data_IF_716927081502
#
_entry.id   IF_716927081502
#
_cell.length_a   1.000
_cell.length_b   1.000
_cell.length_c   1.000
_cell.angle_alpha   90.00
_cell.angle_beta   90.00
_cell.angle_gamma   90.00
#
_symmetry.space_group_name_H-M   'P 1'
#
loop_
_entity.id
_entity.type
_entity.pdbx_description
1 polymer ?
#
# COMPACT_ATOMS: atom_id res chain seq x y z
N UNK A 1 -7.82 -10.35 -41.32
CA UNK A 1 -7.68 -11.19 -39.84
C UNK A 1 -8.78 -10.89 -38.77
N UNK A 2 -9.76 -11.59 -38.37
CA UNK A 2 -10.10 -11.22 -37.46
C UNK A 2 -9.84 -11.71 -36.19
N UNK A 3 -9.43 -10.88 -35.16
CA UNK A 3 -9.35 -11.63 -33.68
C UNK A 3 -10.05 -10.56 -33.07
N UNK A 4 -11.57 -10.82 -32.41
CA UNK A 4 -12.00 -10.15 -31.37
C UNK A 4 -12.05 -8.98 -30.51
N UNK A 5 -13.07 -8.22 -30.85
CA UNK A 5 -13.26 -7.32 -30.41
C UNK A 5 -14.63 -7.61 -28.78
N UNK A 6 -13.89 -8.41 -28.24
CA UNK A 6 -15.13 -9.42 -27.41
C UNK A 6 -14.79 -8.62 -25.69
N UNK A 7 -15.73 -7.53 -25.16
CA UNK A 7 -15.71 -7.59 -23.93
C UNK A 7 -14.64 -6.18 -22.63
N UNK A 8 -14.50 -5.42 -23.44
CA UNK A 8 -13.47 -4.43 -22.51
C UNK A 8 -14.61 -3.63 -21.66
N UNK A 9 -15.68 -4.09 -21.82
CA UNK A 9 -16.57 -2.89 -21.10
C UNK A 9 -16.83 -3.71 -19.28
N UNK A 10 -16.63 -2.48 -18.28
CA UNK A 10 -16.84 -2.48 -16.95
C UNK A 10 -18.51 -2.95 -16.99
N UNK A 11 -19.06 -3.95 -16.03
CA UNK A 11 -20.32 -4.31 -15.90
C UNK A 11 -20.94 -3.55 -15.17
N UNK A 12 -22.02 -3.18 -15.03
CA UNK A 12 -23.05 -2.48 -13.86
C UNK A 12 -22.63 -2.62 -12.29
N UNK A 13 -22.39 -3.96 -12.54
CA UNK A 13 -22.13 -5.07 -10.92
C UNK A 13 -20.68 -4.76 -10.92
N UNK A 14 -19.63 -4.79 -11.87
CA UNK A 14 -17.98 -3.59 -11.57
C UNK A 14 -17.84 -2.55 -11.46
N UNK A 15 -18.88 -1.33 -12.00
CA UNK A 15 -18.91 -0.58 -11.59
C UNK A 15 -19.60 0.07 -9.89
N UNK A 16 -20.36 -0.55 -10.00
CA UNK A 16 -20.92 -0.49 -8.19
C UNK A 16 -19.82 -1.01 -7.23
N UNK A 17 -18.97 -2.26 -7.67
CA UNK A 17 -17.76 -2.84 -6.80
C UNK A 17 -16.81 -1.26 -6.35
N UNK A 18 -16.28 -1.00 -7.67
CA UNK A 18 -15.24 0.35 -7.69
C UNK A 18 -16.06 1.78 -6.84
N UNK A 19 -17.45 1.63 -7.17
CA UNK A 19 -17.80 2.67 -6.10
C UNK A 19 -17.98 2.30 -4.44
N UNK A 20 -18.19 1.33 -4.66
CA UNK A 20 -17.81 0.83 -3.16
C UNK A 20 -16.46 0.83 -2.28
N UNK A 21 -15.48 0.27 -3.34
CA UNK A 21 -14.21 0.68 -2.89
C UNK A 21 -13.95 1.99 -2.88
N UNK A 22 -14.27 2.75 -3.57
CA UNK A 22 -14.03 3.86 -3.17
C UNK A 22 -14.69 4.72 -2.04
N UNK A 23 -15.96 4.15 -1.93
CA UNK A 23 -16.77 4.87 -0.33
C UNK A 23 -15.55 4.44 0.73
N UNK A 24 -15.73 3.19 0.63
CA UNK A 24 -15.13 2.12 1.83
C UNK A 24 -13.64 3.31 2.53
N UNK A 25 -13.00 3.11 0.98
CA UNK A 25 -11.43 3.80 1.22
C UNK A 25 -11.70 5.39 1.70
N UNK A 26 -12.62 6.47 1.29
CA UNK A 26 -12.67 7.56 1.78
C UNK A 26 -13.26 7.49 3.43
N UNK A 27 -14.61 6.70 3.72
CA UNK A 27 -14.96 6.59 4.84
C UNK A 27 -14.00 6.03 6.22
N UNK A 28 -12.71 5.38 5.59
CA UNK A 28 -11.88 4.71 6.64
C UNK A 28 -10.75 5.49 6.70
N UNK A 29 -10.53 6.72 5.65
CA UNK A 29 -9.50 7.96 6.04
C UNK A 29 -9.64 8.92 6.04
N UNK A 30 -11.13 9.53 7.01
CA UNK A 30 -11.90 10.58 7.16
C UNK A 30 -10.76 10.89 8.27
N UNK A 31 -10.40 9.91 9.43
CA UNK A 31 -10.00 10.49 11.19
C UNK A 31 -8.78 10.40 10.80
N UNK A 32 -8.22 10.01 9.97
CA UNK A 32 -6.60 10.04 9.74
C UNK A 32 -5.41 11.37 9.37
N UNK A 33 -5.38 11.29 10.79
CA UNK A 33 -4.41 12.89 10.55
C UNK A 33 -2.65 12.37 10.22
N UNK A 34 -2.81 13.34 9.08
CA UNK A 34 -1.34 13.21 8.19
C UNK A 34 -0.09 14.41 8.90
N UNK A 35 -1.52 15.44 9.77
CA UNK A 35 -0.69 16.68 10.10
C UNK A 35 0.84 16.58 11.14
N UNK A 36 1.01 15.43 11.77
CA UNK A 36 1.45 14.77 12.80
C UNK A 36 3.19 15.28 12.67
N UNK A 37 3.54 15.29 11.20
CA UNK A 37 4.72 15.86 11.11
C UNK A 37 4.80 17.07 11.26
N UNK A 38 4.29 17.79 11.69
CA UNK A 38 4.27 19.55 11.86
C UNK A 38 4.71 19.57 13.39
N UNK A 39 4.48 18.56 14.21
CA UNK A 39 4.48 18.81 15.51
C UNK A 39 6.23 18.39 15.69
N UNK A 40 6.70 18.16 14.76
CA UNK A 40 8.36 17.15 15.27
C UNK A 40 9.12 18.73 15.00
N UNK A 41 9.99 18.44 16.37
CA UNK A 41 11.41 19.05 16.66
C UNK A 41 12.49 18.61 15.73
N UNK A 42 12.88 19.25 14.80
CA UNK A 42 14.27 19.08 13.53
C UNK A 42 15.35 19.00 15.07
N UNK A 43 15.84 19.00 16.17
CA UNK A 43 16.89 18.58 16.58
C UNK A 43 15.86 17.27 17.35
N UNK A 44 14.75 16.83 18.14
CA UNK A 44 14.55 15.91 18.83
C UNK A 44 14.08 14.74 18.58
N UNK A 45 12.90 15.41 17.41
CA UNK A 45 12.11 13.71 16.81
C UNK A 45 13.38 13.13 15.96
N UNK A 46 12.63 11.29 16.35
CA UNK A 46 13.48 9.79 16.08
C UNK A 46 12.75 9.50 14.71
N UNK A 47 13.33 8.29 14.31
CA UNK A 47 12.50 7.75 13.40
C UNK A 47 11.32 6.98 13.94
N UNK A 48 11.64 6.45 14.97
CA UNK A 48 11.07 6.05 16.48
C UNK A 48 9.94 6.72 16.05
N UNK A 49 9.88 7.73 16.62
CA UNK A 49 8.61 8.58 17.43
C UNK A 49 7.80 8.58 15.75
N UNK A 50 8.50 8.66 14.92
CA UNK A 50 7.21 8.83 13.17
C UNK A 50 6.78 7.35 12.99
N UNK A 51 7.39 6.01 13.29
CA UNK A 51 6.76 4.91 12.70
C UNK A 51 5.39 5.02 14.05
N UNK A 52 5.49 5.43 15.34
CA UNK A 52 4.66 4.99 16.29
C UNK A 52 3.81 5.77 15.69
N UNK A 53 3.30 6.94 15.33
CA UNK A 53 2.58 8.48 14.93
C UNK A 53 1.97 7.44 13.69
N UNK A 54 2.88 6.46 12.47
CA UNK A 54 2.13 5.85 11.33
C UNK A 54 1.15 5.09 11.80
N UNK A 55 1.16 4.76 12.79
CA UNK A 55 -0.20 3.88 12.94
C UNK A 55 -1.24 4.35 12.76
N UNK A 56 -1.66 5.21 12.69
CA UNK A 56 -2.77 5.86 12.25
C UNK A 56 -3.18 5.73 10.84
N UNK A 57 -2.35 5.57 9.79
CA UNK A 57 -2.32 5.16 8.71
C UNK A 57 -2.38 3.42 8.13
N UNK A 58 -1.78 2.74 9.59
CA UNK A 58 -2.07 1.10 9.34
C UNK A 58 -3.24 1.01 9.42
N UNK A 59 -4.16 1.65 10.81
CA UNK A 59 -5.74 1.53 10.83
C UNK A 59 -6.28 1.86 10.46
N UNK A 60 -6.16 3.27 9.49
CA UNK A 60 -7.16 3.24 8.37
C UNK A 60 -7.08 2.47 7.56
N UNK A 61 -5.96 1.95 6.92
CA UNK A 61 -5.29 0.51 5.83
C UNK A 61 -6.61 -0.58 6.35
N UNK A 62 -6.43 -0.58 7.45
CA UNK A 62 -6.72 -1.65 8.15
C UNK A 62 -8.87 -1.68 8.14
N UNK A 63 -8.97 -0.52 8.83
CA UNK A 63 -10.41 -0.30 8.44
C UNK A 63 -10.80 -0.32 6.82
N UNK A 64 -10.28 0.04 5.92
CA UNK A 64 -10.83 -0.06 4.38
C UNK A 64 -10.38 -2.01 4.65
N UNK A 65 -9.77 -1.81 4.47
CA UNK A 65 -9.92 -3.71 4.14
C UNK A 65 -10.74 -4.33 4.85
N UNK A 66 -11.37 -4.28 5.93
CA UNK A 66 -12.33 -4.54 6.45
C UNK A 66 -13.65 -4.63 6.01
N UNK A 67 -13.83 -3.80 5.30
CA UNK A 67 -15.06 -3.11 4.60
C UNK A 67 -14.77 -4.27 3.06
N UNK A 68 -13.52 -4.19 2.56
CA UNK A 68 -13.82 -4.84 1.16
C UNK A 68 -14.98 -6.41 1.32
N UNK A 69 -15.85 -7.19 0.46
CA UNK A 69 -16.70 -8.38 1.39
C UNK A 69 -15.55 -9.42 0.43
N UNK A 70 -14.95 -9.36 -0.10
CA UNK A 70 -14.11 -10.33 -0.32
C UNK A 70 -12.92 -10.47 0.34
N UNK A 71 -12.66 -9.40 1.07
CA UNK A 71 -11.46 -9.87 1.93
C UNK A 71 -12.35 -10.43 3.40
N UNK A 72 -13.35 -10.23 3.32
CA UNK A 72 -14.03 -11.02 4.74
C UNK A 72 -14.16 -12.26 4.79
N UNK A 73 -14.13 -12.31 3.16
CA UNK A 73 -14.58 -14.01 3.11
C UNK A 73 -13.32 -15.00 3.53
N UNK A 74 -12.25 -14.50 2.95
CA UNK A 74 -10.95 -15.03 3.83
C UNK A 74 -11.05 -15.19 5.98
N UNK A 75 -10.53 -16.64 6.19
CA UNK A 75 -10.68 -16.95 7.63
C UNK A 75 -9.67 -15.74 8.09
N UNK A 76 -9.88 -15.74 9.50
CA UNK A 76 -9.24 -14.23 10.12
C UNK A 76 -7.79 -14.55 10.12
N UNK A 77 -7.27 -15.78 10.12
CA UNK A 77 -5.90 -15.62 10.25
C UNK A 77 -5.23 -16.18 9.23
N UNK A 78 -5.59 -16.01 7.94
CA UNK A 78 -5.23 -15.86 6.55
C UNK A 78 -5.56 -14.43 6.44
N UNK A 79 -6.24 -13.68 7.00
CA UNK A 79 -6.59 -12.07 6.82
C UNK A 79 -5.66 -11.30 7.78
N UNK A 80 -5.19 -11.66 8.69
CA UNK A 80 -3.83 -10.94 9.55
C UNK A 80 -2.45 -11.11 9.07
N UNK A 81 -2.48 -12.91 8.28
CA UNK A 81 -1.04 -13.15 7.79
C UNK A 81 -1.29 -11.82 6.32
N UNK A 82 -2.22 -11.69 6.00
CA UNK A 82 -1.82 -10.79 4.64
C UNK A 82 -1.62 -9.54 4.95
N UNK A 83 -2.76 -9.12 5.57
CA UNK A 83 -2.18 -7.77 6.40
C UNK A 83 -0.68 -7.32 6.64
N UNK A 84 -0.33 -8.69 7.79
CA UNK A 84 1.52 -8.13 8.08
C UNK A 84 2.16 -8.97 6.98
N UNK A 85 1.94 -9.33 5.85
CA UNK A 85 2.63 -9.14 4.87
C UNK A 85 2.97 -8.03 3.88
N UNK A 86 1.37 -7.65 3.38
CA UNK A 86 1.48 -6.50 2.63
C UNK A 86 1.42 -5.06 3.02
N UNK A 87 0.54 -5.26 4.54
CA UNK A 87 0.17 -3.34 4.91
C UNK A 87 1.60 -2.24 4.73
N UNK A 88 2.38 -3.06 4.63
CA UNK A 88 4.34 -2.39 4.84
C UNK A 88 4.59 -1.79 3.64
N UNK A 89 4.16 -2.21 2.50
CA UNK A 89 4.70 -2.03 1.21
C UNK A 89 2.93 -1.24 0.68
N UNK A 90 1.98 -1.39 1.01
CA UNK A 90 1.02 -0.73 0.85
C UNK A 90 0.62 1.08 1.19
N UNK A 91 1.31 0.75 1.97
CA UNK A 91 1.81 2.37 3.28
C UNK A 91 2.01 3.79 2.03
N UNK A 92 2.82 3.46 1.05
CA UNK A 92 3.07 4.05 0.33
C UNK A 92 2.00 4.94 -0.82
N UNK A 93 1.58 3.65 -1.09
CA UNK A 93 0.18 4.21 -2.47
C UNK A 93 -0.97 4.88 -1.21
N UNK A 94 -1.28 4.07 0.04
CA UNK A 94 -1.82 5.28 0.64
C UNK A 94 -2.03 6.62 1.13
N UNK A 95 -0.29 6.98 1.86
CA UNK A 95 0.26 7.86 1.72
C UNK A 95 -0.23 8.89 0.60
N UNK A 96 0.55 8.58 -0.71
CA UNK A 96 -0.02 9.08 -2.19
C UNK A 96 -1.50 9.44 -2.23
N UNK A 97 -2.24 8.97 -1.69
CA UNK A 97 -3.85 8.99 -2.06
C UNK A 97 -4.47 10.03 -0.44
N UNK A 98 -3.70 9.47 0.25
CA UNK A 98 -4.58 10.10 1.40
C UNK A 98 -3.70 12.21 1.68
N UNK A 99 -2.83 12.20 0.96
CA UNK A 99 -1.91 13.63 0.87
C UNK A 99 -2.55 14.36 -0.60
N UNK A 100 -3.31 13.50 -1.15
CA UNK A 100 -3.97 13.92 -2.45
C UNK A 100 -2.35 14.64 -3.46
N UNK A 101 -1.41 13.10 -3.85
CA UNK A 101 -0.35 13.63 -4.24
C UNK A 101 0.60 14.50 -3.99
N UNK A 102 0.57 15.38 -2.66
CA UNK A 102 1.52 16.43 -2.10
C UNK A 102 2.34 16.13 -0.95
N UNK A 103 3.26 15.88 -1.21
CA UNK A 103 4.63 15.92 -0.91
C UNK A 103 4.91 16.78 0.48
N UNK A 104 4.82 16.51 1.57
CA UNK A 104 5.26 17.16 2.82
C UNK A 104 6.80 17.56 2.41
N UNK A 105 7.45 18.45 2.30
CA UNK A 105 8.47 18.91 2.25
C UNK A 105 9.45 18.71 3.44
N UNK A 106 8.99 18.96 5.16
CA UNK A 106 9.65 18.31 6.20
C UNK A 106 9.44 17.15 6.22
N UNK A 107 8.94 16.24 5.71
CA UNK A 107 8.93 15.14 5.85
C UNK A 107 10.61 14.17 5.23
N UNK A 108 11.18 15.27 3.64
CA UNK A 108 11.75 15.15 3.44
C UNK A 108 13.12 15.47 4.03
N UNK A 109 12.93 16.53 5.03
CA UNK A 109 14.07 17.02 5.82
C UNK A 109 14.23 16.29 7.04
N UNK A 110 12.67 15.36 8.09
CA UNK A 110 13.19 14.21 8.78
C UNK A 110 13.81 13.57 8.18
N UNK A 111 13.38 12.49 7.07
CA UNK A 111 13.56 11.29 6.44
C UNK A 111 14.95 11.22 6.24
N UNK A 112 15.69 12.39 5.57
CA UNK A 112 17.15 12.84 5.56
C UNK A 112 17.63 12.58 6.24
N UNK A 113 17.51 13.07 7.59
CA UNK A 113 18.25 13.12 9.06
C UNK A 113 18.44 11.68 9.39
N UNK A 114 16.55 11.16 9.61
CA UNK A 114 16.61 9.45 10.39
C UNK A 114 17.21 8.58 9.77
N UNK A 115 17.40 8.26 8.44
CA UNK A 115 17.74 7.55 7.64
C UNK A 115 19.09 7.69 6.74
N UNK A 116 19.35 8.70 5.79
CA UNK A 116 20.11 9.29 4.90
C UNK A 116 19.09 10.24 3.50
N UNK A 117 20.45 11.08 3.27
CA UNK A 117 19.02 11.82 1.99
C UNK A 117 18.96 11.07 0.38
N UNK A 118 19.66 10.12 0.29
CA UNK A 118 19.59 9.24 -0.64
C UNK A 118 18.21 8.29 -0.68
N UNK A 119 17.70 7.64 0.61
CA UNK A 119 16.95 6.96 0.68
C UNK A 119 15.61 8.29 0.37
N UNK A 120 15.83 9.52 1.29
CA UNK A 120 14.62 10.66 0.95
C UNK A 120 14.53 10.56 -0.15
N UNK A 121 15.48 10.69 -1.71
CA UNK A 121 15.52 11.27 -2.70
C UNK A 121 14.47 10.00 -3.48
N UNK A 122 15.06 8.89 -3.16
CA UNK A 122 14.26 7.20 -3.45
C UNK A 122 12.87 7.49 -3.52
N UNK A 123 12.61 7.67 -2.07
CA UNK A 123 11.03 7.78 -1.75
C UNK A 123 10.52 8.90 -2.38
N UNK A 124 11.10 9.62 -2.79
CA UNK A 124 10.22 11.32 -3.83
C UNK A 124 9.83 10.49 -4.50
N UNK A 125 11.32 10.15 -5.52
CA UNK A 125 11.03 9.88 -7.09
C UNK A 125 10.07 8.57 -6.68
N UNK A 126 9.81 7.93 -5.89
CA UNK A 126 8.83 6.66 -6.54
C UNK A 126 7.46 7.22 -5.60
N UNK A 127 7.21 8.13 -4.99
CA UNK A 127 5.84 8.78 -5.02
C UNK A 127 5.76 9.88 -6.20
N UNK A 128 6.65 10.70 -6.69
CA UNK A 128 6.12 11.60 -8.03
C UNK A 128 5.91 10.24 -8.95
N UNK A 129 6.72 9.23 -9.10
CA UNK A 129 5.77 8.50 -10.13
C UNK A 129 4.77 7.51 -10.35
N UNK A 130 4.14 8.12 -8.86
CA UNK A 130 2.49 7.84 -8.79
C UNK A 130 1.40 9.26 -9.32
N UNK A 131 2.32 10.32 -9.55
CA UNK A 131 1.73 11.27 -10.00
C UNK A 131 0.73 11.31 -11.36
N UNK A 132 1.01 10.10 -12.08
CA UNK A 132 0.58 9.73 -13.47
C UNK A 132 -0.95 9.61 -12.85
N UNK A 133 -1.67 9.22 -12.05
CA UNK A 133 -2.69 8.95 -11.09
C UNK A 133 -3.62 10.02 -10.90
N UNK A 134 -3.00 11.26 -10.71
CA UNK A 134 -3.98 12.37 -10.37
C UNK A 134 -5.00 12.60 -10.75
N UNK A 135 -5.04 12.29 -12.08
CA UNK A 135 -6.58 12.94 -12.52
C UNK A 135 -7.32 11.25 -12.47
N UNK A 136 -6.78 10.35 -12.22
CA UNK A 136 -7.54 9.10 -12.15
C UNK A 136 -7.22 7.87 -10.45
N UNK A 137 -7.14 8.68 -9.70
CA UNK A 137 -6.91 7.94 -8.25
C UNK A 137 -7.77 6.70 -8.12
N UNK A 138 -8.46 6.45 -8.10
CA UNK A 138 -9.34 5.19 -8.05
C UNK A 138 -8.54 4.24 -8.56
N UNK A 139 -7.54 4.26 -9.49
CA UNK A 139 -6.99 3.01 -10.36
C UNK A 139 -5.59 2.71 -8.99
N UNK A 140 -5.45 3.72 -8.19
CA UNK A 140 -4.33 3.39 -6.89
C UNK A 140 -5.26 2.58 -5.46
N UNK A 141 -6.84 2.96 -5.62
CA UNK A 141 -7.51 2.27 -4.86
C UNK A 141 -8.13 1.28 -4.69
N UNK A 142 -8.18 0.67 -6.46
CA UNK A 142 -8.33 -0.61 -6.81
C UNK A 142 -6.53 -1.49 -6.78
N UNK A 143 -5.59 -0.78 -7.08
CA UNK A 143 -4.28 -1.20 -6.96
C UNK A 143 -3.93 -2.19 -5.58
N UNK A 144 -4.46 -0.79 -4.52
CA UNK A 144 -4.42 -1.32 -2.90
C UNK A 144 -5.04 -2.44 -2.58
N UNK A 145 -6.43 -2.71 -3.05
CA UNK A 145 -7.35 -3.87 -3.00
C UNK A 145 -6.35 -5.22 -3.63
N UNK A 146 -5.94 -5.05 -5.03
CA UNK A 146 -5.73 -5.95 -5.49
C UNK A 146 -4.17 -6.68 -5.19
N UNK A 147 -3.04 -5.87 -4.44
CA UNK A 147 -1.56 -6.45 -3.94
C UNK A 147 -2.11 -6.64 -2.39
N UNK A 148 -2.87 -6.69 -1.95
CA UNK A 148 -3.89 -7.17 -0.13
C UNK A 148 -3.58 -8.64 -0.42
N UNK A 149 -4.00 -9.14 -1.74
CA UNK A 149 -4.53 -10.27 -1.98
C UNK A 149 -2.98 -11.39 -2.61
N UNK A 150 -1.80 -10.07 -2.56
CA UNK A 150 -0.45 -11.32 -3.18
C UNK A 150 0.34 -11.76 -1.52
N UNK A 151 0.20 -13.10 -2.31
CA UNK A 151 1.26 -14.19 -1.38
C UNK A 151 2.65 -14.26 -1.40
N UNK A 152 3.28 -13.79 -2.07
CA UNK A 152 4.56 -14.25 -2.82
C UNK A 152 5.43 -12.87 -2.65
N UNK A 153 5.42 -11.46 -2.90
CA UNK A 153 5.87 -10.45 -2.90
C UNK A 153 6.24 -10.07 -1.64
N UNK A 154 5.61 -10.43 -0.51
CA UNK A 154 6.37 -9.86 1.25
C UNK A 154 7.20 -10.42 1.86
N UNK A 155 8.39 -9.71 2.00
CA UNK A 155 9.67 -10.23 3.05
C UNK A 155 9.05 -11.48 3.81
N UNK A 156 9.94 -12.44 3.16
CA UNK A 156 10.48 -13.33 3.95
C UNK A 156 12.07 -13.28 4.78
N UNK A 157 11.85 -12.31 6.32
CA UNK A 157 12.98 -11.61 7.06
C UNK A 157 13.33 -13.42 7.24
N UNK A 158 15.09 -13.75 7.76
CA UNK A 158 15.65 -14.56 8.09
C UNK A 158 14.96 -15.20 9.54
N UNK A 159 14.86 -16.26 9.44
CA UNK A 159 14.00 -16.98 10.70
C UNK A 159 13.01 -17.59 11.05
N UNK A 160 11.65 -16.76 10.75
CA UNK A 160 10.20 -17.32 11.31
C UNK A 160 9.81 -17.52 10.57
N UNK A 161 9.10 -18.59 10.44
CA UNK A 161 7.83 -19.60 9.87
C UNK A 161 7.75 -19.46 8.53
N UNK A 162 7.41 -20.76 8.02
CA UNK A 162 6.86 -20.94 6.55
C UNK A 162 5.27 -20.41 6.54
N UNK A 163 4.86 -19.37 6.51
CA UNK A 163 3.79 -18.46 6.40
C UNK A 163 2.74 -19.11 5.52
N UNK A 164 1.94 -20.42 6.39
CA UNK A 164 1.19 -20.99 5.21
C UNK A 164 -0.01 -20.53 5.12
N UNK A 165 -0.48 -19.76 4.24
CA UNK A 165 -1.93 -19.37 3.86
C UNK A 165 -2.67 -20.49 3.62
N UNK A 166 -3.78 -20.86 4.40
CA UNK A 166 -4.39 -21.95 4.76
C UNK A 166 -5.50 -22.36 3.15
N UNK A 167 -6.20 -21.33 2.91
CA UNK A 167 -6.98 -21.12 1.67
C UNK A 167 -6.42 -20.47 0.25
N UNK A 168 -5.02 -20.89 -0.06
CA UNK A 168 -4.19 -19.91 -1.01
C UNK A 168 -5.21 -19.63 -2.40
N UNK A 169 -6.13 -21.27 -2.73
CA UNK A 169 -6.76 -21.13 -3.96
C UNK A 169 -7.74 -19.80 -4.21
N UNK A 170 -8.57 -19.28 -2.69
CA UNK A 170 -9.75 -18.32 -3.02
C UNK A 170 -9.01 -17.24 -3.16
N UNK A 171 -7.54 -16.69 -1.95
CA UNK A 171 -7.03 -15.99 -2.15
C UNK A 171 -6.41 -15.81 -3.62
N UNK A 172 -6.15 -16.48 -4.37
CA UNK A 172 -5.16 -16.40 -5.73
C UNK A 172 -6.45 -16.04 -6.75
N UNK A 173 -7.14 -16.59 -6.40
CA UNK A 173 -8.85 -15.95 -7.20
C UNK A 173 -8.97 -14.74 -6.97
N UNK A 174 -9.52 -13.75 -5.55
CA UNK A 174 -9.42 -12.63 -5.51
C UNK A 174 -8.81 -11.64 -5.85
N UNK A 175 -7.12 -12.43 -5.87
CA UNK A 175 -6.11 -11.60 -6.82
C UNK A 175 -6.19 -11.57 -7.95
N UNK A 176 -6.00 -12.37 -8.69
CA UNK A 176 -7.03 -12.29 -10.38
C UNK A 176 -8.24 -11.49 -10.68
N UNK A 177 -9.01 -11.64 -9.48
CA UNK A 177 -10.43 -11.06 -10.33
C UNK A 177 -10.53 -9.66 -9.92
N UNK A 178 -9.51 -8.89 -8.69
CA UNK A 178 -9.24 -7.33 -8.57
C UNK A 178 -8.20 -7.11 -9.82
N UNK A 179 -7.01 -7.70 -10.05
CA UNK A 179 -6.12 -7.55 -11.71
C UNK A 179 -6.95 -7.67 -13.14
N UNK A 180 -7.82 -8.47 -13.14
CA UNK A 180 -8.70 -8.25 -14.11
C UNK A 180 -9.91 -6.75 -14.17
N UNK A 181 -9.75 -6.69 -12.85
CA UNK A 181 -11.01 -5.23 -12.77
C UNK A 181 -10.20 -4.10 -12.64
N UNK A 182 -8.97 -3.94 -12.43
CA UNK A 182 -7.81 -2.85 -12.25
C UNK A 182 -7.59 -2.81 -14.18
N UNK A 183 -7.23 -4.10 -14.71
CA UNK A 183 -7.16 -3.41 -16.20
C UNK A 183 -8.68 -2.90 -16.87
N UNK A 184 -9.53 -3.74 -16.47
CA UNK A 184 -10.52 -3.20 -17.24
C UNK A 184 -10.90 -1.91 -17.10
N UNK A 185 -10.75 -1.32 -15.67
CA UNK A 185 -10.60 -0.04 -15.15
C UNK A 185 -9.92 0.46 -15.92
N UNK A 186 -8.37 0.44 -16.22
CA UNK A 186 -7.43 1.73 -16.90
C UNK A 186 -7.76 1.67 -18.07
N UNK A 187 -8.16 -0.02 -19.08
CA UNK A 187 -8.61 0.05 -20.49
C UNK A 187 -10.27 1.08 -20.84
N UNK A 188 -10.93 1.60 -19.53
CA UNK A 188 -11.53 2.23 -19.64
C UNK A 188 -11.30 4.15 -19.75
N UNK A 189 -10.37 4.18 -18.83
CA UNK A 189 -9.65 5.60 -18.90
C UNK A 189 -8.50 6.06 -19.56
N UNK A 190 -8.07 5.03 -20.16
CA UNK A 190 -6.93 5.02 -21.12
C UNK A 190 -6.81 4.36 -22.28
N UNK A 191 -6.33 4.67 -23.56
CA UNK A 191 -6.19 4.18 -24.38
C UNK A 191 -4.97 2.94 -24.22
N UNK A 192 -5.11 2.05 -24.78
CA UNK A 192 -4.19 0.81 -24.05
C UNK A 192 -2.58 0.67 -24.59
N UNK A 193 -2.05 1.26 -24.53
CA UNK A 193 -0.58 1.81 -24.52
C UNK A 193 -0.43 2.58 -23.46
N UNK A 194 -1.35 3.52 -22.65
CA UNK A 194 -1.47 4.01 -21.74
C UNK A 194 -1.74 3.61 -20.72
N UNK A 195 -2.81 2.41 -20.66
CA UNK A 195 -2.91 1.68 -20.01
C UNK A 195 -1.94 0.66 -19.24
N UNK A 196 -1.40 -0.28 -20.53
CA UNK A 196 0.02 -0.80 -20.18
C UNK A 196 0.93 -0.24 -19.36
N UNK A 197 1.07 1.03 -19.26
CA UNK A 197 2.16 1.72 -18.62
C UNK A 197 1.14 2.14 -17.07
N UNK A 198 0.14 2.12 -17.01
CA UNK A 198 -0.17 2.59 -15.89
C UNK A 198 0.27 1.47 -15.02
N UNK A 199 -0.07 0.11 -15.60
CA UNK A 199 0.13 -1.03 -15.32
C UNK A 199 1.72 -0.96 -14.42
N UNK A 200 2.43 -1.01 -15.36
CA UNK A 200 3.80 -1.12 -15.53
C UNK A 200 4.32 0.16 -14.36
N UNK A 201 3.88 1.08 -14.21
CA UNK A 201 3.73 2.32 -13.47
C UNK A 201 3.38 1.57 -11.87
N UNK A 202 2.73 1.01 -12.05
CA UNK A 202 1.85 0.38 -10.52
C UNK A 202 2.90 -0.83 -9.81
N UNK A 203 3.33 -1.66 -10.92
CA UNK A 203 4.17 -2.89 -10.47
C UNK A 203 5.46 -2.38 -9.78
N UNK A 204 5.91 -1.68 -10.90
CA UNK A 204 7.33 -0.99 -10.48
C UNK A 204 7.27 0.35 -9.29
N UNK A 205 6.45 0.84 -9.22
CA UNK A 205 6.34 1.96 -8.24
C UNK A 205 6.51 0.59 -6.59
N UNK A 206 5.46 -0.12 -6.80
CA UNK A 206 5.03 -1.18 -5.72
C UNK A 206 6.80 -1.78 -5.57
N UNK A 207 7.46 -2.92 -6.10
CA UNK A 207 8.31 -3.25 -5.81
C UNK A 207 9.63 -2.47 -5.36
N UNK A 208 9.91 -1.24 -5.93
CA UNK A 208 10.92 -0.16 -5.65
C UNK A 208 10.57 0.31 -4.04
N UNK A 209 9.55 0.34 -4.17
CA UNK A 209 9.29 0.84 -2.52
C UNK A 209 9.54 -0.49 -1.50
N UNK A 210 9.43 -1.70 -1.78
CA UNK A 210 9.33 -2.69 -1.19
C UNK A 210 11.19 -3.03 -0.80
N UNK A 211 12.10 -2.53 -1.70
CA UNK A 211 13.47 -2.50 -1.61
C UNK A 211 14.04 -1.32 -0.58
N UNK A 212 13.13 -0.02 -0.55
CA UNK A 212 13.23 0.75 0.32
C UNK A 212 12.54 0.62 1.80
N UNK A 213 11.79 -0.14 1.66
CA UNK A 213 11.37 -0.22 3.36
C UNK A 213 12.19 -1.53 3.77
N UNK A 214 12.90 -2.60 2.82
CA UNK A 214 14.15 -3.55 2.85
C UNK A 214 15.38 -2.88 3.68
N UNK A 215 15.92 -1.37 3.26
CA UNK A 215 16.77 -0.45 3.61
C UNK A 215 15.98 0.12 5.09
N UNK A 216 14.83 0.42 5.11
CA UNK A 216 14.40 1.10 6.49
C UNK A 216 14.24 -0.20 7.78
N UNK A 217 13.62 -1.21 7.42
CA UNK A 217 13.86 -1.97 8.69
C UNK A 217 15.11 -2.91 8.95
N UNK A 218 16.15 -2.65 7.72
CA UNK A 218 17.80 -3.08 8.50
C UNK A 218 18.23 -1.88 9.60
N UNK A 219 17.75 -0.46 9.08
CA UNK A 219 17.91 0.34 9.99
C UNK A 219 17.27 0.27 11.38
N UNK A 220 15.72 -0.38 11.71
CA UNK A 220 15.37 -0.12 12.41
C UNK A 220 15.49 -1.79 13.62
N UNK A 221 15.83 -2.63 12.96
CA UNK A 221 16.42 -4.34 13.28
C UNK A 221 17.82 -3.49 14.37
N UNK A 222 18.70 -2.56 13.86
CA UNK A 222 19.84 -2.31 14.29
C UNK A 222 20.04 -1.56 15.17
N UNK A 223 18.84 -0.30 15.33
CA UNK A 223 19.11 0.82 15.65
C UNK A 223 17.80 0.85 16.97
N UNK A 224 17.15 0.33 17.07
CA UNK A 224 16.14 0.23 18.17
C UNK A 224 15.73 -0.86 19.30
N UNK A 225 15.22 -0.91 20.08
CA UNK A 225 14.42 -1.81 20.84
C UNK A 225 13.10 -2.19 20.51
N UNK A 226 12.54 -3.39 20.31
CA UNK A 226 11.33 -3.84 19.43
C UNK A 226 10.42 -3.27 20.86
N UNK A 227 10.94 -3.23 22.20
CA UNK A 227 9.42 -2.72 22.89
C UNK A 227 9.34 -0.88 23.05
N UNK A 228 10.12 -0.71 22.55
CA UNK A 228 9.79 1.22 22.31
C UNK A 228 9.25 1.57 20.95
N UNK A 229 8.28 0.47 20.42
CA UNK A 229 7.45 0.41 19.18
C UNK A 229 5.82 0.56 19.83
N UNK A 230 5.30 1.13 19.43
CA UNK A 230 3.48 1.08 19.95
C UNK A 230 2.83 -0.31 19.16
N UNK A 231 2.54 -1.26 19.89
CA UNK A 231 2.10 -2.77 20.02
C UNK A 231 1.58 -3.51 17.90
N UNK A 232 1.05 -1.71 17.95
CA UNK A 232 1.02 -2.29 16.19
C UNK A 232 1.56 -2.21 15.35
N UNK A 233 2.72 -1.26 15.01
CA UNK A 233 3.70 -1.22 14.80
C UNK A 233 5.16 -2.40 14.92
N UNK A 234 4.60 -2.50 15.95
CA UNK A 234 6.08 -3.80 15.92
C UNK A 234 5.41 -4.62 15.19
N UNK A 235 4.38 -4.96 15.20
CA UNK A 235 3.12 -6.24 15.00
C UNK A 235 3.31 -5.85 13.25
N UNK A 236 3.37 -4.93 12.73
CA UNK A 236 3.33 -5.08 11.17
C UNK A 236 4.71 -4.90 10.41
N UNK A 237 5.88 -3.87 11.46
CA UNK A 237 7.10 -4.35 10.97
C UNK A 237 7.56 -6.02 11.52
N UNK A 238 7.16 -6.54 12.13
CA UNK A 238 7.55 -7.72 12.77
C UNK A 238 8.37 -7.97 13.30
N UNK A 239 9.09 -7.13 14.23
CA UNK A 239 9.74 -6.73 15.34
C UNK A 239 9.85 -7.59 16.06
N UNK A 240 10.85 -8.38 16.42
CA UNK A 240 11.30 -9.43 17.66
C UNK A 240 10.82 -9.18 18.92
#
# INVERSE_FOLDING_TARGET
MNKNSSSSNLTSDEWSLINNIKDAYDLSTLDCDTTHINNYSLIDSTLKDFLNDEQQMFKSLIKFYKKIPHFKQINLEDQIILIKCNITHLIHIHHVLKDNFVEDAKLGIYMSKWINPDFHRQMSKTRHSLDFFIQYPMALKIALVTFMFISNLSRLPYNQLSIQLIDKNLINQHQNFFTTLLWKYLNVIYKEKDAIRAIELIIFQFLRYQLLMSEMDNIILNQFNPDQFHPLIRSVLRLP
#
